data_IF_581210801154
#
_entry.id   IF_581210801154
#
_cell.length_a   1.000
_cell.length_b   1.000
_cell.length_c   1.000
_cell.angle_alpha   90.00
_cell.angle_beta   90.00
_cell.angle_gamma   90.00
#
_symmetry.space_group_name_H-M   'P 1'
#
loop_
_entity.id
_entity.type
_entity.pdbx_description
1 polymer ?
#
# COMPACT_ATOMS: atom_id res chain seq x y z
N UNK A 1 34.52 40.76 45.11
CA UNK A 1 33.39 41.41 45.67
C UNK A 1 32.37 41.06 45.32
N UNK A 2 31.43 40.09 46.00
CA UNK A 2 30.34 39.46 45.33
C UNK A 2 29.41 40.13 46.88
N UNK A 3 28.37 41.08 46.60
CA UNK A 3 27.61 41.83 47.29
C UNK A 3 26.85 40.75 48.59
N UNK A 4 27.75 40.21 49.21
CA UNK A 4 26.59 39.25 50.29
C UNK A 4 25.21 38.70 50.00
N UNK A 5 25.53 36.83 49.77
CA UNK A 5 24.95 36.15 50.17
C UNK A 5 23.70 36.02 51.00
N UNK A 6 23.98 36.59 52.40
CA UNK A 6 23.23 37.23 53.13
C UNK A 6 22.31 38.47 53.43
N UNK A 7 21.46 39.10 53.04
CA UNK A 7 21.19 40.81 53.35
C UNK A 7 20.62 40.94 54.07
N UNK A 8 19.89 42.13 54.78
CA UNK A 8 19.02 42.79 55.36
C UNK A 8 19.24 43.20 56.71
N UNK A 9 18.80 43.73 57.29
CA UNK A 9 18.92 44.69 58.68
C UNK A 9 19.39 43.62 59.78
N UNK A 10 18.58 42.34 59.69
CA UNK A 10 18.52 41.58 60.18
C UNK A 10 19.71 39.64 60.07
N UNK A 11 19.83 40.25 59.17
CA UNK A 11 20.71 39.03 58.18
C UNK A 11 19.60 38.20 57.67
N UNK A 12 18.44 38.93 57.10
CA UNK A 12 17.53 37.78 57.75
C UNK A 12 17.06 37.21 55.95
N UNK A 13 17.86 37.61 54.90
CA UNK A 13 17.59 37.69 53.61
C UNK A 13 18.69 36.84 52.66
N UNK A 14 18.61 35.97 52.28
CA UNK A 14 19.03 34.86 51.24
C UNK A 14 19.13 34.90 50.17
N UNK A 15 20.27 34.92 48.78
CA UNK A 15 19.47 34.96 47.49
C UNK A 15 20.24 33.70 47.07
N UNK A 16 20.37 32.66 47.98
CA UNK A 16 20.37 31.44 47.22
C UNK A 16 19.16 30.25 47.53
N UNK A 17 18.40 31.06 48.56
CA UNK A 17 17.25 29.68 49.49
C UNK A 17 15.88 30.08 48.18
N UNK A 18 16.02 30.53 47.22
CA UNK A 18 14.83 30.42 46.43
C UNK A 18 14.51 28.93 45.31
N UNK A 19 13.09 29.44 45.10
CA UNK A 19 12.47 28.21 44.75
C UNK A 19 13.82 27.68 43.07
N UNK A 20 13.59 25.76 43.00
CA UNK A 20 14.52 26.04 41.83
C UNK A 20 13.75 24.84 41.03
N UNK A 21 13.68 25.19 39.79
CA UNK A 21 13.28 23.95 38.80
C UNK A 21 14.11 23.12 38.20
N UNK A 22 13.51 21.93 38.35
CA UNK A 22 14.88 20.52 37.72
C UNK A 22 16.64 20.93 38.06
N UNK A 23 16.60 21.82 39.63
CA UNK A 23 17.41 22.14 40.42
C UNK A 23 18.30 23.42 40.05
N UNK A 24 17.45 24.11 38.85
CA UNK A 24 18.00 25.63 38.67
C UNK A 24 17.44 26.57 39.66
N UNK A 25 17.87 27.32 40.43
CA UNK A 25 17.40 28.34 40.85
C UNK A 25 16.59 29.30 40.00
N UNK A 26 15.52 29.55 40.51
CA UNK A 26 14.70 30.50 39.42
C UNK A 26 14.29 29.48 37.88
N UNK A 27 14.43 28.74 37.37
CA UNK A 27 14.60 28.18 36.47
C UNK A 27 15.49 28.60 35.95
N UNK A 28 16.77 29.66 36.03
CA UNK A 28 17.63 30.66 35.49
C UNK A 28 17.09 31.69 34.55
N UNK A 29 15.63 31.76 34.73
CA UNK A 29 15.01 32.72 33.65
C UNK A 29 14.64 33.97 35.02
N UNK A 30 15.68 34.32 36.23
CA UNK A 30 15.04 35.50 37.42
C UNK A 30 16.50 35.26 38.19
N UNK A 31 16.26 36.45 38.77
CA UNK A 31 17.09 36.87 39.79
C UNK A 31 16.30 36.61 41.58
N UNK A 32 17.38 35.51 42.15
CA UNK A 32 16.83 35.62 43.54
C UNK A 32 17.33 36.72 44.62
N UNK A 33 15.82 36.87 45.45
CA UNK A 33 16.16 38.62 45.82
C UNK A 33 15.16 38.17 47.05
N UNK A 34 15.87 37.92 48.22
CA UNK A 34 15.45 37.10 48.97
C UNK A 34 14.61 36.07 49.79
N UNK A 35 14.95 34.94 48.84
CA UNK A 35 14.62 33.72 48.70
C UNK A 35 13.11 33.99 48.12
N UNK A 36 12.69 34.97 47.11
CA UNK A 36 11.62 35.29 46.04
C UNK A 36 12.73 35.29 44.54
N UNK A 37 11.94 34.53 43.80
CA UNK A 37 12.45 35.06 42.64
C UNK A 37 11.52 36.40 41.63
N UNK A 38 12.74 36.75 41.10
CA UNK A 38 11.98 38.29 40.11
C UNK A 38 12.33 37.21 38.86
N UNK A 39 11.26 36.98 38.03
CA UNK A 39 11.55 36.78 36.81
C UNK A 39 11.51 37.84 36.08
N UNK A 40 12.63 37.41 34.80
CA UNK A 40 13.03 38.04 33.49
C UNK A 40 11.73 38.60 33.46
N UNK A 41 11.30 39.33 32.73
CA UNK A 41 10.07 39.71 31.05
C UNK A 41 10.23 38.24 30.17
N UNK A 42 9.18 37.85 30.07
CA UNK A 42 8.52 36.55 29.52
C UNK A 42 8.67 35.52 30.23
N UNK A 43 9.00 35.68 31.44
CA UNK A 43 9.04 34.50 32.65
C UNK A 43 7.59 34.79 33.53
N UNK A 44 7.40 33.49 33.93
CA UNK A 44 6.07 33.47 35.11
C UNK A 44 6.24 32.29 36.12
N UNK A 45 5.25 32.03 37.16
CA UNK A 45 5.30 31.29 38.36
C UNK A 45 6.27 31.52 39.22
N UNK A 46 6.48 31.28 40.84
CA UNK A 46 7.36 31.62 41.79
C UNK A 46 8.46 31.34 41.72
N UNK A 47 8.74 29.99 40.34
CA UNK A 47 10.29 29.52 40.38
C UNK A 47 10.31 29.83 39.06
N UNK A 48 9.69 31.15 38.29
CA UNK A 48 10.33 31.33 36.78
C UNK A 48 10.48 30.66 35.94
N UNK A 49 9.72 29.60 36.24
CA UNK A 49 9.56 27.95 35.28
C UNK A 49 8.82 28.58 33.90
N UNK A 50 7.82 29.19 33.53
CA UNK A 50 6.83 29.33 32.62
C UNK A 50 6.94 30.58 31.59
N UNK A 51 7.65 30.11 30.40
CA UNK A 51 7.74 31.24 29.41
C UNK A 51 5.92 31.81 29.35
N UNK A 52 6.08 33.01 28.67
CA UNK A 52 4.83 34.12 28.04
C UNK A 52 4.59 33.67 26.98
N UNK A 53 5.86 33.07 26.44
CA UNK A 53 5.79 33.50 24.77
C UNK A 53 4.72 32.03 24.33
N UNK A 54 3.82 32.46 23.23
CA UNK A 54 2.84 31.36 22.87
C UNK A 54 3.04 31.10 21.49
N UNK A 55 4.67 31.22 21.04
CA UNK A 55 4.63 31.20 19.77
C UNK A 55 4.90 29.62 19.26
N UNK A 56 5.09 28.80 20.51
CA UNK A 56 4.91 27.55 20.22
C UNK A 56 3.23 26.92 20.37
N UNK A 57 2.60 27.78 21.06
CA UNK A 57 1.18 27.00 20.82
C UNK A 57 0.40 27.89 19.38
N UNK A 58 1.05 28.16 18.69
CA UNK A 58 0.33 28.54 17.19
C UNK A 58 0.47 27.92 16.17
N UNK A 59 -0.99 27.59 15.78
CA UNK A 59 -1.03 26.19 15.32
C UNK A 59 -1.37 26.61 13.57
N UNK A 60 -1.19 25.84 12.99
CA UNK A 60 -0.96 26.18 11.15
C UNK A 60 -2.21 27.18 10.61
N UNK A 61 -3.20 27.51 11.10
CA UNK A 61 -4.16 28.24 10.97
C UNK A 61 -3.65 29.45 11.93
N UNK A 62 -2.96 29.88 12.42
CA UNK A 62 -1.99 30.96 12.96
C UNK A 62 -2.99 31.04 14.27
N UNK A 63 -3.84 30.65 14.59
CA UNK A 63 -4.69 30.73 16.06
C UNK A 63 -3.55 29.97 17.16
N UNK A 64 -3.88 30.69 18.43
CA UNK A 64 -3.34 29.78 19.76
C UNK A 64 -4.15 28.80 20.05
N UNK A 65 -3.47 27.25 19.70
CA UNK A 65 -4.46 26.38 20.32
C UNK A 65 -5.67 26.01 19.38
N UNK A 66 -5.18 26.24 18.10
CA UNK A 66 -6.28 26.03 17.09
C UNK A 66 -7.84 27.25 17.77
N UNK A 67 -7.87 28.06 18.66
CA UNK A 67 -8.98 28.79 19.70
C UNK A 67 -9.85 27.70 20.43
N UNK A 68 -9.05 26.65 20.60
CA UNK A 68 -10.24 25.12 21.20
C UNK A 68 -9.18 25.07 23.00
N UNK A 69 -8.18 25.72 22.70
CA UNK A 69 -8.31 26.03 24.40
C UNK A 69 -7.02 26.91 24.56
N UNK A 70 -5.98 26.74 25.75
CA UNK A 70 -5.13 28.06 26.47
C UNK A 70 -3.83 27.63 26.21
N UNK A 71 -2.22 28.44 26.02
CA UNK A 71 -1.42 28.02 25.56
C UNK A 71 -1.14 28.52 27.31
N UNK A 72 -0.35 27.11 28.07
CA UNK A 72 0.01 27.49 28.78
C UNK A 72 1.51 27.10 29.35
N UNK A 73 2.48 27.97 29.57
CA UNK A 73 3.93 27.67 29.72
C UNK A 73 4.68 27.10 28.33
N UNK A 74 3.95 27.37 27.35
CA UNK A 74 4.43 26.92 25.80
C UNK A 74 4.01 25.78 25.17
N UNK A 75 2.86 25.32 26.09
CA UNK A 75 1.96 24.34 25.25
C UNK A 75 0.91 24.16 25.61
N UNK A 76 -0.18 24.19 24.93
CA UNK A 76 -1.62 24.15 24.80
C UNK A 76 -2.34 23.11 25.84
N UNK A 77 -3.35 23.86 26.49
CA UNK A 77 -4.26 22.89 26.67
C UNK A 77 -5.55 23.20 26.68
N UNK A 78 -6.02 22.04 25.94
CA UNK A 78 -7.45 21.83 25.20
C UNK A 78 -8.47 22.24 26.18
N UNK A 79 -9.81 22.88 25.85
CA UNK A 79 -11.03 23.21 26.46
C UNK A 79 -11.37 21.31 27.37
N UNK A 80 -11.64 21.04 28.49
CA UNK A 80 -11.96 19.47 28.68
C UNK A 80 -13.58 19.52 27.95
N UNK A 81 -14.21 19.95 27.66
CA UNK A 81 -16.19 19.98 26.80
C UNK A 81 -15.82 20.07 25.66
N UNK A 82 -14.57 20.08 25.12
CA UNK A 82 -14.44 20.17 23.56
C UNK A 82 -13.95 19.45 22.73
N UNK A 83 -13.73 18.26 23.27
CA UNK A 83 -13.16 16.77 22.62
C UNK A 83 -11.95 16.89 22.12
N UNK A 84 -11.20 17.80 21.76
CA UNK A 84 -10.02 18.09 21.14
C UNK A 84 -9.15 17.85 21.95
N UNK A 85 -8.25 17.12 21.50
CA UNK A 85 -6.63 17.10 21.73
C UNK A 85 -5.28 17.26 20.88
N UNK A 86 -4.24 17.08 20.99
CA UNK A 86 -2.76 16.86 19.62
C UNK A 86 -2.08 18.26 20.64
N UNK A 87 -1.37 18.68 19.84
CA UNK A 87 -0.33 19.29 20.14
C UNK A 87 -1.08 20.30 20.27
N UNK A 88 -1.52 21.44 19.56
CA UNK A 88 -2.67 22.60 19.10
C UNK A 88 -3.95 22.46 19.41
N UNK A 89 -4.73 21.44 20.16
CA UNK A 89 -5.87 21.03 19.63
C UNK A 89 -7.03 21.04 18.63
N UNK A 90 -5.96 20.27 17.56
CA UNK A 90 -6.20 20.05 15.59
C UNK A 90 -7.20 18.46 16.16
N UNK A 91 -6.77 17.52 17.07
CA UNK A 91 -7.32 16.14 16.91
C UNK A 91 -8.70 16.61 17.89
N UNK A 92 -10.01 15.94 16.86
CA UNK A 92 -11.10 15.89 17.61
C UNK A 92 -11.89 14.19 16.73
N UNK A 93 -12.19 13.36 17.64
CA UNK A 93 -12.50 11.91 16.62
C UNK A 93 -14.08 11.74 17.12
N UNK A 94 -14.56 12.29 18.32
CA UNK A 94 -15.65 12.52 18.06
C UNK A 94 -16.76 13.44 17.99
N UNK A 95 -16.26 14.52 17.36
CA UNK A 95 -16.96 15.52 16.65
C UNK A 95 -17.47 14.30 15.25
N UNK A 96 -18.64 14.80 14.84
CA UNK A 96 -18.69 13.98 13.64
C UNK A 96 -17.59 14.39 12.53
N UNK A 97 -16.91 13.10 12.32
CA UNK A 97 -16.39 13.78 10.97
C UNK A 97 -17.23 14.21 9.88
N UNK A 98 -16.51 15.60 9.17
CA UNK A 98 -17.26 16.16 8.54
C UNK A 98 -16.97 15.23 6.89
N UNK A 99 -16.08 14.26 7.05
CA UNK A 99 -16.51 12.93 5.93
C UNK A 99 -17.94 12.46 6.02
N UNK A 100 -18.19 11.92 7.12
CA UNK A 100 -19.43 11.44 7.46
C UNK A 100 -20.47 11.99 7.12
N UNK A 101 -20.84 13.16 7.79
CA UNK A 101 -21.78 14.52 7.60
C UNK A 101 -22.10 14.75 6.24
N UNK A 102 -20.85 14.94 5.21
CA UNK A 102 -20.99 15.61 4.22
C UNK A 102 -21.15 14.48 2.92
N UNK A 103 -21.21 12.90 3.65
CA UNK A 103 -21.07 11.61 2.53
C UNK A 103 -22.66 12.31 1.22
N UNK A 104 -23.15 12.02 2.35
CA UNK A 104 -24.79 11.57 1.55
C UNK A 104 -25.16 13.10 1.05
N UNK A 105 -24.44 14.35 1.39
CA UNK A 105 -24.65 15.67 0.58
C UNK A 105 -24.07 15.81 -0.65
N UNK A 106 -22.72 15.21 -0.22
CA UNK A 106 -21.61 15.00 -1.53
C UNK A 106 -22.32 14.43 -2.56
N UNK A 107 -22.41 12.97 -2.32
CA UNK A 107 -23.11 11.71 -3.02
C UNK A 107 -24.26 12.77 -4.52
N UNK A 108 -25.14 13.27 -3.48
CA UNK A 108 -26.55 13.60 -3.92
C UNK A 108 -25.93 14.95 -5.24
N UNK A 109 -25.35 15.61 -4.56
CA UNK A 109 -25.29 17.20 -4.99
C UNK A 109 -23.87 16.82 -6.42
N UNK A 110 -23.26 16.06 -6.46
CA UNK A 110 -21.98 15.55 -7.29
C UNK A 110 -22.49 14.93 -8.39
N UNK A 111 -22.88 13.36 -7.62
CA UNK A 111 -22.71 12.40 -8.71
C UNK A 111 -24.44 11.98 -9.22
N UNK A 112 -25.27 12.51 -7.95
CA UNK A 112 -27.14 12.24 -8.49
C UNK A 112 -27.43 11.04 -7.89
N UNK A 113 -26.40 10.37 -7.33
CA UNK A 113 -26.45 9.09 -6.16
C UNK A 113 -26.81 8.81 -5.26
N UNK A 114 -26.84 7.75 -4.47
CA UNK A 114 -26.78 7.49 -2.87
C UNK A 114 -28.40 7.85 -2.37
N UNK A 115 -28.29 7.51 -1.24
CA UNK A 115 -29.59 7.60 -0.27
C UNK A 115 -30.83 8.97 -0.18
N UNK A 116 -29.76 10.02 -0.63
CA UNK A 116 -30.75 11.42 0.07
C UNK A 116 -31.15 11.75 -1.79
N UNK A 117 -32.82 12.18 -1.10
CA UNK A 117 -33.66 12.34 -2.28
C UNK A 117 -33.46 14.29 -2.25
N UNK A 118 -33.28 14.89 -0.82
CA UNK A 118 -33.55 16.09 -1.04
C UNK A 118 -31.97 17.08 -0.88
N UNK A 119 -31.73 16.95 -2.50
CA UNK A 119 -29.77 17.59 -2.07
C UNK A 119 -29.95 19.07 -1.90
N UNK A 120 -30.88 19.70 -1.68
CA UNK A 120 -30.59 20.96 -1.83
C UNK A 120 -30.72 21.24 -0.30
N UNK A 121 -30.84 20.93 0.56
CA UNK A 121 -31.07 21.40 2.28
C UNK A 121 -29.33 20.94 2.50
N UNK A 122 -28.97 20.99 1.74
CA UNK A 122 -27.14 21.09 2.36
C UNK A 122 -26.26 22.18 1.97
N UNK A 123 -25.99 22.76 2.96
CA UNK A 123 -25.37 24.10 3.38
C UNK A 123 -23.99 23.66 3.42
N UNK A 124 -23.65 23.39 1.85
CA UNK A 124 -21.90 22.96 1.74
C UNK A 124 -21.68 24.08 0.04
N UNK A 125 -20.35 24.63 0.21
CA UNK A 125 -19.53 24.59 -1.05
C UNK A 125 -19.42 23.97 -1.54
N UNK A 126 -19.17 23.92 -2.92
CA UNK A 126 -18.48 22.89 -3.78
C UNK A 126 -17.62 23.82 -5.01
N UNK A 127 -16.28 23.18 -4.84
CA UNK A 127 -15.06 23.47 -5.49
C UNK A 127 -14.57 22.27 -6.20
N UNK A 128 -14.94 22.01 -7.32
CA UNK A 128 -14.39 21.23 -8.60
C UNK A 128 -12.86 20.94 -8.66
N UNK A 129 -12.25 20.21 -8.34
CA UNK A 129 -10.88 20.34 -8.75
C UNK A 129 -10.19 18.90 -9.71
N UNK A 130 -9.15 18.92 -10.45
CA UNK A 130 -9.09 17.57 -11.37
C UNK A 130 -8.57 16.44 -10.55
N UNK A 131 -7.80 17.40 -9.65
CA UNK A 131 -6.83 16.20 -8.27
C UNK A 131 -6.75 16.31 -7.39
N UNK A 132 -7.41 15.54 -5.84
CA UNK A 132 -7.43 16.05 -4.89
C UNK A 132 -5.93 15.66 -4.36
N UNK A 133 -5.10 17.21 -3.76
CA UNK A 133 -3.69 16.65 -3.59
C UNK A 133 -3.92 17.01 -2.23
N UNK A 134 -2.42 16.49 -1.56
CA UNK A 134 -2.14 16.60 -0.28
C UNK A 134 -1.79 17.76 0.23
N UNK A 135 -2.77 18.76 0.34
CA UNK A 135 -3.00 20.03 1.15
C UNK A 135 -2.87 19.99 2.69
N UNK A 136 -2.07 20.47 3.33
CA UNK A 136 -2.16 20.77 5.26
C UNK A 136 -3.47 21.31 6.00
N UNK A 137 -4.04 21.44 4.97
CA UNK A 137 -5.11 22.70 4.84
C UNK A 137 -7.00 21.82 4.94
N UNK A 138 -6.35 20.45 4.03
CA UNK A 138 -7.32 19.93 3.97
C UNK A 138 -7.33 18.24 4.19
N UNK A 139 -8.28 17.89 4.16
CA UNK A 139 -8.53 16.38 4.43
C UNK A 139 -9.26 15.71 3.80
N UNK A 140 -8.61 15.29 3.12
CA UNK A 140 -9.47 13.96 2.19
C UNK A 140 -10.21 12.72 2.98
N UNK A 141 -11.51 12.28 2.61
CA UNK A 141 -12.62 11.38 2.59
C UNK A 141 -12.76 10.76 1.35
N UNK A 142 -12.95 8.90 1.21
CA UNK A 142 -12.96 8.37 0.64
C UNK A 142 -14.18 7.26 0.47
N UNK A 143 -15.24 6.85 -0.45
CA UNK A 143 -16.50 6.26 -0.17
C UNK A 143 -16.52 5.77 -1.22
N UNK A 144 -17.53 4.53 -1.17
CA UNK A 144 -17.81 3.64 -2.22
C UNK A 144 -19.15 3.81 -2.47
N UNK A 145 -19.53 4.00 -3.50
CA UNK A 145 -20.85 4.26 -4.03
C UNK A 145 -21.39 3.10 -4.73
N UNK A 146 -22.58 2.51 -3.99
CA UNK A 146 -23.69 1.45 -4.35
C UNK A 146 -23.99 1.52 -5.37
N UNK A 147 -24.24 2.14 -6.31
CA UNK A 147 -25.18 2.32 -7.73
C UNK A 147 -24.00 1.60 -8.75
N UNK A 148 -22.74 1.94 -8.65
CA UNK A 148 -21.63 1.73 -9.83
C UNK A 148 -20.65 0.81 -9.13
N UNK A 149 -20.59 0.58 -8.00
CA UNK A 149 -19.30 0.03 -7.00
C UNK A 149 -17.69 0.81 -7.31
N UNK A 150 -18.06 2.05 -7.50
CA UNK A 150 -17.09 2.64 -7.68
C UNK A 150 -16.47 4.11 -6.74
N UNK A 151 -15.41 4.10 -6.25
CA UNK A 151 -14.88 5.19 -5.40
C UNK A 151 -15.04 5.98 -5.50
N UNK A 152 -15.48 7.09 -4.52
CA UNK A 152 -15.54 8.93 -5.13
C UNK A 152 -14.46 9.40 -4.00
N UNK A 153 -13.91 10.57 -3.95
CA UNK A 153 -13.57 11.57 -3.22
C UNK A 153 -13.46 12.87 -3.27
N UNK A 154 -13.40 12.92 -1.77
CA UNK A 154 -13.56 14.43 -1.83
C UNK A 154 -12.97 15.03 -0.89
N UNK A 155 -12.66 16.19 -0.41
CA UNK A 155 -11.74 16.93 0.44
C UNK A 155 -12.43 17.76 1.27
N UNK A 156 -12.46 17.86 2.63
CA UNK A 156 -12.73 19.79 3.16
C UNK A 156 -11.82 20.50 3.93
N UNK A 157 -11.83 21.52 4.46
CA UNK A 157 -11.26 22.43 4.49
C UNK A 157 -11.32 22.42 5.87
N UNK A 158 -10.31 22.35 6.65
CA UNK A 158 -10.03 21.81 7.94
C UNK A 158 -10.47 23.28 9.12
N UNK A 159 -10.46 24.05 8.34
CA UNK A 159 -11.12 25.34 9.24
C UNK A 159 -12.51 25.93 8.81
N UNK A 160 -13.25 25.15 7.75
CA UNK A 160 -14.25 26.01 7.46
C UNK A 160 -14.97 24.35 6.64
N UNK A 161 -15.29 23.47 7.03
CA UNK A 161 -15.52 21.96 7.06
C UNK A 161 -16.84 21.96 6.26
N UNK A 162 -17.38 23.33 5.60
CA UNK A 162 -18.45 23.55 4.55
C UNK A 162 -17.77 24.09 3.46
N UNK A 163 -16.44 24.06 2.83
CA UNK A 163 -15.43 24.04 1.95
C UNK A 163 -15.27 22.94 1.59
N UNK A 164 -15.79 22.19 0.45
CA UNK A 164 -15.16 20.93 -0.22
C UNK A 164 -14.75 20.88 -1.55
N UNK A 165 -14.23 20.44 -1.75
CA UNK A 165 -13.32 20.29 -3.17
C UNK A 165 -13.93 18.64 -3.55
N UNK A 166 -14.04 18.19 -4.80
CA UNK A 166 -14.32 16.89 -5.04
C UNK A 166 -13.79 16.79 -6.69
N UNK A 167 -13.53 15.71 -7.11
CA UNK A 167 -13.66 15.13 -8.04
C UNK A 167 -14.43 14.33 -8.94
N UNK A 168 -14.71 14.48 -10.43
CA UNK A 168 -15.75 14.10 -10.84
C UNK A 168 -15.42 12.21 -11.24
N UNK A 169 -14.63 12.25 -11.26
CA UNK A 169 -13.59 10.92 -11.74
C UNK A 169 -13.69 10.00 -10.55
N UNK A 170 -14.17 9.48 -10.77
CA UNK A 170 -14.38 7.86 -10.09
C UNK A 170 -13.63 6.56 -9.94
N UNK A 171 -12.93 5.93 -8.97
CA UNK A 171 -11.95 5.16 -9.24
C UNK A 171 -12.80 3.47 -9.36
N UNK A 172 -13.52 3.20 -10.45
CA UNK A 172 -14.34 1.93 -10.57
C UNK A 172 -12.73 0.77 -10.99
N UNK A 173 -13.44 -0.09 -9.99
CA UNK A 173 -12.67 -1.37 -10.45
C UNK A 173 -12.69 -2.00 -11.78
N UNK A 174 -11.78 -2.52 -12.73
CA UNK A 174 -11.98 -3.10 -13.74
C UNK A 174 -12.26 -4.44 -13.56
N UNK A 175 -13.43 -4.16 -14.44
CA UNK A 175 -14.36 -4.88 -15.06
C UNK A 175 -13.42 -6.32 -15.99
N UNK A 176 -12.34 -7.15 -15.24
CA UNK A 176 -12.10 -8.14 -16.57
C UNK A 176 -13.03 -8.98 -17.09
N UNK A 177 -12.88 -8.72 -18.61
CA UNK A 177 -13.69 -9.76 -18.95
C UNK A 177 -13.86 -11.05 -18.69
N UNK A 178 -14.43 -12.00 -18.08
CA UNK A 178 -14.79 -13.07 -17.81
C UNK A 178 -14.00 -14.42 -19.15
N UNK A 179 -14.64 -14.04 -20.24
CA UNK A 179 -14.07 -14.60 -21.21
C UNK A 179 -13.21 -14.64 -21.58
N UNK A 180 -11.45 -13.59 -21.07
CA UNK A 180 -10.62 -13.47 -21.60
C UNK A 180 -9.77 -14.36 -20.35
N UNK A 181 -10.10 -14.41 -19.28
CA UNK A 181 -9.59 -15.49 -18.40
C UNK A 181 -9.35 -17.16 -18.83
N UNK A 182 -10.81 -17.34 -19.14
CA UNK A 182 -11.01 -18.66 -20.07
C UNK A 182 -10.51 -19.07 -21.22
N UNK A 183 -10.41 -18.18 -22.19
CA UNK A 183 -9.68 -18.16 -23.33
C UNK A 183 -7.99 -18.25 -22.63
N UNK A 184 -7.52 -17.59 -21.52
CA UNK A 184 -5.88 -17.84 -21.41
C UNK A 184 -6.20 -19.95 -20.77
N UNK A 185 -7.03 -19.89 -19.90
CA UNK A 185 -6.85 -21.08 -19.36
C UNK A 185 -6.85 -21.89 -20.18
N UNK A 186 -7.94 -22.27 -21.69
CA UNK A 186 -7.89 -23.35 -22.00
C UNK A 186 -6.84 -23.19 -23.45
N UNK A 187 -6.43 -22.05 -23.82
CA UNK A 187 -4.94 -22.19 -24.56
C UNK A 187 -3.73 -22.58 -23.90
N UNK A 188 -3.89 -22.23 -22.31
CA UNK A 188 -2.79 -22.92 -21.58
C UNK A 188 -2.72 -24.62 -21.11
N UNK A 189 -3.95 -25.08 -21.86
CA UNK A 189 -4.09 -26.86 -21.17
C UNK A 189 -3.97 -26.98 -23.05
N UNK A 190 -4.33 -26.57 -23.95
CA UNK A 190 -4.21 -27.10 -24.88
C UNK A 190 -2.91 -26.96 -25.45
N UNK A 191 -2.01 -26.11 -24.98
CA UNK A 191 -0.58 -26.15 -25.75
C UNK A 191 0.67 -27.03 -24.62
N UNK A 192 -0.09 -27.00 -23.68
CA UNK A 192 0.56 -28.00 -22.55
C UNK A 192 0.29 -29.63 -23.47
N UNK A 193 -0.42 -29.36 -23.62
CA UNK A 193 -1.11 -31.22 -23.91
C UNK A 193 -0.44 -31.88 -25.26
N UNK A 194 -0.16 -30.45 -26.17
CA UNK A 194 0.19 -30.27 -27.95
C UNK A 194 1.48 -30.28 -27.27
N UNK A 195 2.28 -29.68 -26.54
CA UNK A 195 3.83 -29.94 -26.21
C UNK A 195 3.98 -31.33 -25.61
N UNK A 196 3.01 -31.86 -24.93
CA UNK A 196 3.73 -33.29 -24.46
C UNK A 196 3.08 -34.53 -25.31
N UNK A 197 2.75 -34.35 -26.75
CA UNK A 197 2.45 -35.01 -27.57
C UNK A 197 2.93 -34.95 -28.10
N UNK A 198 3.91 -33.82 -28.84
CA UNK A 198 5.44 -33.58 -29.60
C UNK A 198 6.31 -34.55 -28.51
N UNK A 199 6.53 -34.04 -27.94
CA UNK A 199 7.71 -34.83 -26.66
C UNK A 199 7.62 -36.19 -26.51
N UNK A 200 6.14 -36.74 -26.33
CA UNK A 200 6.03 -38.26 -26.51
C UNK A 200 6.54 -38.68 -27.55
N UNK A 201 5.95 -38.37 -28.93
CA UNK A 201 6.33 -38.22 -30.31
C UNK A 201 7.40 -38.54 -30.80
N UNK A 202 8.19 -37.50 -29.71
CA UNK A 202 9.87 -37.34 -30.21
C UNK A 202 10.32 -38.38 -29.84
N UNK A 203 10.37 -38.34 -28.43
CA UNK A 203 10.92 -39.99 -27.71
C UNK A 203 10.43 -41.19 -28.16
N UNK A 204 9.47 -41.81 -28.69
CA UNK A 204 9.00 -42.84 -29.75
C UNK A 204 10.33 -42.86 -30.73
N UNK A 205 9.91 -42.01 -31.14
CA UNK A 205 10.68 -41.55 -32.86
C UNK A 205 12.33 -41.67 -32.55
N UNK A 206 12.54 -41.38 -31.78
CA UNK A 206 13.92 -41.67 -31.18
C UNK A 206 14.70 -43.19 -30.69
N UNK A 207 13.22 -43.47 -29.94
CA UNK A 207 13.79 -44.99 -29.73
C UNK A 207 13.16 -45.84 -30.89
N UNK A 208 12.19 -45.83 -31.57
CA UNK A 208 12.61 -46.55 -32.70
C UNK A 208 13.77 -46.27 -33.49
N UNK A 209 14.16 -45.34 -33.62
CA UNK A 209 15.34 -44.57 -34.50
C UNK A 209 16.79 -45.87 -34.24
N UNK A 210 16.40 -45.76 -32.69
CA UNK A 210 17.56 -46.59 -32.28
C UNK A 210 17.78 -47.98 -32.10
N UNK A 211 16.59 -48.58 -32.04
CA UNK A 211 16.16 -50.22 -31.84
C UNK A 211 16.40 -50.34 -33.63
N UNK A 212 15.91 -49.71 -34.77
CA UNK A 212 15.86 -49.61 -36.02
C UNK A 212 18.03 -50.23 -36.41
N UNK A 213 18.44 -49.13 -35.81
CA UNK A 213 20.11 -48.73 -35.90
C UNK A 213 20.85 -50.10 -35.32
N UNK A 214 20.04 -50.79 -33.92
CA UNK A 214 20.80 -51.63 -33.15
C UNK A 214 20.52 -52.85 -34.30
N UNK A 215 19.20 -53.30 -35.00
CA UNK A 215 18.43 -54.25 -35.34
C UNK A 215 19.32 -54.89 -36.86
N UNK A 216 19.76 -53.57 -37.17
CA UNK A 216 20.12 -53.49 -38.85
C UNK A 216 22.19 -53.82 -38.68
N UNK A 217 22.83 -53.63 -37.23
CA UNK A 217 23.63 -53.84 -37.10
C UNK A 217 23.81 -55.63 -36.87
N UNK A 218 22.39 -56.22 -35.90
CA UNK A 218 22.61 -57.21 -35.66
C UNK A 218 22.17 -58.48 -36.56
N UNK A 219 21.44 -58.18 -37.88
CA UNK A 219 21.26 -58.51 -39.61
C UNK A 219 22.54 -58.84 -39.89
N UNK A 220 23.50 -57.54 -40.21
CA UNK A 220 24.98 -57.47 -40.64
C UNK A 220 25.86 -58.27 -40.20
N UNK A 221 25.67 -58.75 -39.05
CA UNK A 221 26.54 -60.02 -38.32
C UNK A 221 26.12 -61.52 -38.68
N UNK A 222 24.71 -61.48 -38.17
CA UNK A 222 23.80 -62.72 -38.83
C UNK A 222 23.97 -63.44 -40.08
N UNK A 223 23.86 -62.51 -40.90
CA UNK A 223 24.47 -62.94 -42.45
C UNK A 223 25.97 -63.67 -42.50
N UNK A 224 26.98 -63.42 -41.46
CA UNK A 224 28.11 -63.91 -41.61
C UNK A 224 27.92 -65.51 -41.26
N UNK A 225 26.57 -65.83 -40.43
CA UNK A 225 26.56 -67.17 -39.99
C UNK A 225 26.25 -68.14 -40.96
N UNK A 226 25.61 -67.91 -42.22
CA UNK A 226 25.34 -69.09 -43.42
C UNK A 226 26.40 -69.32 -43.97
N UNK A 227 27.42 -70.01 -43.40
CA UNK A 227 28.86 -70.88 -43.72
C UNK A 227 28.14 -72.23 -44.66
N UNK A 228 27.00 -72.41 -45.62
CA UNK A 228 26.93 -74.17 -45.64
C UNK A 228 27.60 -74.87 -45.49
N UNK A 229 27.41 -75.90 -45.30
CA UNK A 229 28.32 -77.05 -44.36
C UNK A 229 28.76 -77.57 -45.56
N UNK A 230 30.32 -77.63 -45.98
CA UNK A 230 30.73 -78.36 -47.46
C UNK A 230 30.95 -79.90 -47.56
N UNK A 231 30.36 -80.43 -46.62
CA UNK A 231 29.64 -82.53 -46.66
C UNK A 231 28.17 -82.38 -46.85
N UNK A 232 27.75 -81.35 -47.42
CA UNK A 232 26.19 -81.22 -47.41
C UNK A 232 26.06 -81.63 -48.83
N UNK A 233 25.51 -83.05 -49.44
CA UNK A 233 24.93 -83.60 -50.81
C UNK A 233 23.47 -83.45 -50.58
N UNK A 234 22.64 -82.68 -51.54
CA UNK A 234 21.40 -82.93 -51.54
C UNK A 234 20.94 -84.53 -52.31
N UNK A 235 20.09 -84.95 -51.21
CA UNK A 235 19.78 -86.72 -52.28
C UNK A 235 18.16 -86.34 -53.35
N UNK A 236 18.79 -85.63 -54.34
CA UNK A 236 17.83 -86.05 -55.14
C UNK A 236 18.66 -86.05 -56.75
N UNK A 237 18.84 -86.98 -57.29
CA UNK A 237 19.10 -87.56 -58.69
C UNK A 237 17.49 -86.87 -59.26
N UNK A 238 17.92 -85.74 -60.19
CA UNK A 238 17.28 -85.52 -61.31
C UNK A 238 17.51 -85.96 -62.60
N UNK A 239 16.55 -87.22 -62.68
CA UNK A 239 16.69 -88.20 -64.01
C UNK A 239 15.96 -87.05 -64.91
N UNK A 240 16.32 -86.96 -66.07
CA UNK A 240 15.59 -86.21 -67.42
C UNK A 240 15.07 -87.03 -68.51
N UNK A 241 13.94 -87.36 -69.01
CA UNK A 241 13.62 -88.05 -69.91
C UNK A 241 13.87 -87.83 -71.10
N UNK A 242 14.88 -88.40 -71.79
CA UNK A 242 15.70 -88.00 -73.12
C UNK A 242 14.30 -88.16 -74.74
N UNK A 243 12.93 -88.36 -73.72
CA UNK A 243 11.64 -88.77 -75.17
C UNK A 243 11.57 -87.73 -75.22
N UNK A 244 11.40 -86.18 -74.15
CA UNK A 244 10.25 -85.42 -74.22
C UNK A 244 11.41 -84.27 -75.64
N UNK A 245 11.11 -84.39 -76.84
CA UNK A 245 11.79 -83.40 -77.46
C UNK A 245 10.13 -82.75 -77.91
N UNK A 246 9.89 -81.33 -77.14
CA UNK A 246 9.04 -80.66 -78.11
C UNK A 246 8.79 -80.58 -79.22
N UNK A 247 7.44 -81.23 -79.65
CA UNK A 247 7.14 -80.84 -80.73
C UNK A 247 6.34 -79.10 -80.94
N UNK A 248 6.67 -78.48 -81.38
CA UNK A 248 6.31 -76.99 -81.73
C UNK A 248 4.99 -77.18 -82.41
N UNK A 249 3.93 -77.55 -82.60
CA UNK A 249 2.88 -77.57 -83.69
C UNK A 249 2.24 -75.61 -84.00
N UNK A 250 2.93 -75.36 -84.81
CA UNK A 250 2.11 -74.52 -85.88
C UNK A 250 3.48 -73.45 -86.13
#
# INVERSE_FOLDING_TARGET
NDPSRISGKYCECDNESCDRYLSVVCAGNGRCECGICKCFEGWTKSDCSCSTNNSSCISSNGLVCNGKGQCVCGKCVCDEDSGYFGRTCEDCPTCPLPCENNRDCVQCKVFGTGKKTDCDQCDIELEQVDRIDQDSAYKQCQFNDLSDNCTFFFSYEILNDKKIRFTREKDCPSSFPTWAIILIIVSSVLFIGLGLLIIWKILDTMQQKRECARFNEEKKKAAWETSENPLYKSATSKFVNPSYKDTKIN
#
